data_IF_335229754577
#
_entry.id   IF_335229754577
#
_cell.length_a   1.000
_cell.length_b   1.000
_cell.length_c   1.000
_cell.angle_alpha   90.00
_cell.angle_beta   90.00
_cell.angle_gamma   90.00
#
_symmetry.space_group_name_H-M   'P 1'
#
loop_
_entity.id
_entity.type
_entity.pdbx_description
1 polymer ?
#
# COMPACT_ATOMS: atom_id res chain seq x y z
N UNK A 1 -16.80 0.47 4.92
CA UNK A 1 -15.29 1.47 5.06
C UNK A 1 -15.28 1.62 3.74
N UNK A 2 -14.15 2.99 3.68
CA UNK A 2 -13.84 3.14 2.56
C UNK A 2 -12.08 2.37 2.09
N UNK A 3 -12.05 1.74 0.89
CA UNK A 3 -10.99 1.28 0.49
C UNK A 3 -10.19 2.30 -0.88
N UNK A 4 -8.88 1.84 -0.27
CA UNK A 4 -7.94 2.90 -0.81
C UNK A 4 -7.10 1.47 -1.30
N UNK A 5 -7.07 1.49 -2.67
CA UNK A 5 -6.62 0.52 -3.47
C UNK A 5 -5.54 1.67 -4.65
N UNK A 6 -4.14 0.28 -5.23
CA UNK A 6 -3.73 0.65 -6.35
C UNK A 6 -4.24 0.37 -7.69
N UNK A 7 -3.26 1.43 -8.76
CA UNK A 7 -4.61 0.62 -10.44
C UNK A 7 -4.02 -0.42 -10.51
N UNK A 8 -3.37 -1.74 -10.07
CA UNK A 8 -3.69 -2.84 -10.33
C UNK A 8 -4.71 -3.35 -9.87
N UNK A 9 -5.44 -2.65 -9.19
CA UNK A 9 -6.93 -3.24 -8.85
C UNK A 9 -8.37 -2.34 -9.64
N UNK A 10 -7.62 -2.06 -10.71
CA UNK A 10 -8.98 -1.02 -11.74
C UNK A 10 -9.76 -2.59 -11.84
N UNK A 11 -10.98 -1.98 -11.79
CA UNK A 11 -12.29 -2.92 -11.74
C UNK A 11 -13.11 -3.51 -10.64
N UNK A 12 -12.05 -3.41 -9.64
CA UNK A 12 -12.67 -3.81 -8.40
C UNK A 12 -13.84 -3.27 -7.89
N UNK A 13 -13.75 -1.75 -8.29
CA UNK A 13 -14.97 -1.22 -7.94
C UNK A 13 -15.68 -1.31 -8.75
N UNK A 14 -16.06 -2.26 -9.48
CA UNK A 14 -17.79 -2.24 -9.71
C UNK A 14 -18.38 -3.68 -9.19
N UNK A 15 -17.29 -4.62 -7.74
CA UNK A 15 -17.79 -5.67 -7.16
C UNK A 15 -17.88 -4.77 -5.78
N UNK A 16 -16.94 -3.63 -5.75
CA UNK A 16 -17.06 -3.04 -4.36
C UNK A 16 -16.82 -1.74 -4.46
N UNK A 17 -18.28 -0.95 -4.43
CA UNK A 17 -18.52 0.58 -4.87
C UNK A 17 -17.61 1.34 -4.03
N UNK A 18 -17.24 1.29 -2.85
CA UNK A 18 -16.14 1.76 -1.79
C UNK A 18 -15.15 1.87 -2.01
N UNK A 19 -14.81 1.18 -3.00
CA UNK A 19 -12.85 1.46 -3.60
C UNK A 19 -12.57 2.51 -4.14
N UNK A 20 -11.57 3.32 -3.86
CA UNK A 20 -11.13 4.48 -4.40
C UNK A 20 -9.73 3.93 -4.90
N UNK A 21 -9.88 4.60 -6.18
CA UNK A 21 -8.49 3.58 -7.26
C UNK A 21 -8.24 5.06 -8.14
N UNK A 22 -7.11 4.81 -8.22
CA UNK A 22 -6.15 5.90 -9.29
C UNK A 22 -6.85 6.00 -10.67
N UNK A 23 -6.90 7.35 -11.29
CA UNK A 23 -7.85 7.03 -12.59
C UNK A 23 -6.44 6.59 -13.65
N UNK A 24 -6.72 5.35 -14.38
CA UNK A 24 -5.67 4.98 -15.56
C UNK A 24 -5.85 5.60 -16.66
N UNK A 25 -4.66 6.60 -17.08
CA UNK A 25 -4.52 7.23 -18.40
C UNK A 25 -4.39 6.23 -19.47
N UNK A 26 -4.89 6.55 -20.71
CA UNK A 26 -5.24 5.67 -21.83
C UNK A 26 -4.42 6.43 -23.02
N UNK A 27 -4.10 6.06 -24.17
CA UNK A 27 -4.33 6.83 -25.19
C UNK A 27 -5.07 7.56 -25.43
N UNK A 28 -6.56 7.04 -25.35
CA UNK A 28 -7.72 7.66 -25.87
C UNK A 28 -8.66 8.36 -24.76
N UNK A 29 -8.46 8.03 -23.41
CA UNK A 29 -8.74 9.44 -22.23
C UNK A 29 -7.63 9.80 -21.40
N UNK A 30 -6.71 11.04 -21.85
CA UNK A 30 -6.45 11.63 -21.44
C UNK A 30 -6.49 12.23 -19.63
N UNK A 31 -5.89 12.04 -18.61
CA UNK A 31 -6.53 12.54 -17.61
C UNK A 31 -7.07 14.04 -17.52
N UNK A 32 -7.96 14.22 -17.40
CA UNK A 32 -8.39 15.65 -16.72
C UNK A 32 -7.73 16.62 -15.45
N UNK A 33 -7.79 17.78 -15.16
CA UNK A 33 -7.37 17.98 -13.97
C UNK A 33 -7.62 17.88 -12.83
N UNK A 34 -8.94 17.46 -12.71
CA UNK A 34 -9.47 17.09 -11.21
C UNK A 34 -9.01 15.90 -11.05
N UNK A 35 -9.20 14.71 -12.36
CA UNK A 35 -8.53 13.23 -12.34
C UNK A 35 -7.06 13.26 -11.83
N UNK A 36 -6.03 13.92 -12.28
CA UNK A 36 -4.83 13.90 -11.87
C UNK A 36 -4.96 14.94 -10.46
N UNK A 37 -5.32 15.88 -10.21
CA UNK A 37 -5.82 17.01 -8.80
C UNK A 37 -5.71 15.04 -7.42
N UNK A 38 -6.81 14.29 -7.88
CA UNK A 38 -7.41 13.10 -7.19
C UNK A 38 -6.28 12.37 -6.92
N UNK A 39 -5.97 11.77 -8.64
CA UNK A 39 -3.93 10.61 -8.20
C UNK A 39 -3.26 11.46 -7.57
N UNK A 40 -3.13 12.82 -7.42
CA UNK A 40 -1.94 13.23 -6.77
C UNK A 40 -1.98 13.56 -5.53
N UNK A 41 -3.53 13.57 -4.92
CA UNK A 41 -3.69 13.33 -3.46
C UNK A 41 -3.78 11.96 -2.48
N UNK A 42 -4.27 10.93 -3.58
CA UNK A 42 -3.80 9.34 -3.36
C UNK A 42 -2.53 8.89 -3.26
N UNK A 43 -1.53 9.63 -4.26
CA UNK A 43 -0.38 9.58 -3.86
C UNK A 43 0.40 9.84 -2.56
N UNK A 44 -0.18 11.26 -2.19
CA UNK A 44 0.36 11.44 -1.32
C UNK A 44 0.49 10.34 -0.02
N UNK A 45 -1.03 10.17 -0.28
CA UNK A 45 -1.34 9.27 1.28
C UNK A 45 -0.51 8.05 0.94
N UNK A 46 -0.34 6.96 -0.22
CA UNK A 46 -0.30 6.10 -0.37
C UNK A 46 1.64 6.39 0.12
N UNK A 47 2.36 7.25 -0.10
CA UNK A 47 3.80 7.71 -0.16
C UNK A 47 3.91 6.75 1.74
N UNK A 48 2.82 7.64 2.31
CA UNK A 48 3.29 7.14 3.94
C UNK A 48 3.53 5.90 4.05
N UNK A 49 2.37 5.25 3.70
CA UNK A 49 2.48 3.68 3.94
C UNK A 49 3.32 2.72 2.87
N UNK A 50 4.40 3.44 1.75
CA UNK A 50 4.85 2.50 1.22
C UNK A 50 5.89 3.39 1.92
N UNK A 51 6.81 3.94 2.90
CA UNK A 51 7.56 4.50 3.33
C UNK A 51 7.36 3.28 5.07
N UNK A 52 6.55 2.95 5.34
CA UNK A 52 6.72 2.04 6.36
C UNK A 52 6.83 0.90 5.92
N UNK A 53 6.61 0.19 4.69
CA UNK A 53 6.53 -1.05 4.49
C UNK A 53 7.86 -1.13 3.97
N UNK A 54 8.81 -0.22 3.46
CA UNK A 54 9.92 -0.52 3.12
C UNK A 54 10.79 -0.40 4.20
N UNK A 55 10.67 0.18 5.36
CA UNK A 55 11.26 0.19 6.86
C UNK A 55 10.69 -1.04 7.78
N UNK A 56 9.59 -1.77 6.93
CA UNK A 56 9.54 -3.22 7.73
C UNK A 56 10.51 -4.21 6.70
N UNK A 57 10.76 -3.95 5.25
CA UNK A 57 11.79 -4.34 4.83
C UNK A 57 13.12 -4.58 4.63
N UNK A 58 13.70 -3.41 5.53
CA UNK A 58 14.88 -2.84 5.85
C UNK A 58 15.09 -4.34 7.04
N UNK A 59 14.38 -5.24 7.18
CA UNK A 59 14.79 -6.38 7.71
C UNK A 59 14.62 -8.07 6.82
N UNK A 60 15.98 -8.17 7.23
CA UNK A 60 15.50 -9.43 5.82
C UNK A 60 15.12 -10.78 6.12
N UNK A 61 14.53 -11.02 6.84
CA UNK A 61 13.45 -12.15 7.48
C UNK A 61 11.57 -11.65 6.28
N UNK A 62 11.60 -10.43 6.47
CA UNK A 62 10.36 -9.95 5.56
C UNK A 62 10.84 -9.60 4.10
N UNK A 63 12.18 -9.27 3.75
CA UNK A 63 12.66 -8.95 2.72
C UNK A 63 12.61 -10.30 1.36
N UNK A 64 13.40 -11.17 2.55
CA UNK A 64 13.83 -12.54 1.85
C UNK A 64 12.66 -13.05 1.73
N UNK A 65 13.03 -14.34 0.95
CA UNK A 65 12.23 -15.59 1.29
C UNK A 65 12.09 -16.23 2.77
N UNK A 66 10.79 -15.89 3.19
CA UNK A 66 10.81 -16.82 4.38
C UNK A 66 11.28 -17.87 4.54
N UNK A 67 11.89 -18.51 5.67
CA UNK A 67 12.48 -20.08 5.61
C UNK A 67 11.90 -20.67 6.95
N UNK A 68 11.42 -19.44 8.05
CA UNK A 68 11.01 -20.54 9.01
C UNK A 68 9.27 -21.20 9.30
N UNK A 69 9.06 -21.98 9.95
CA UNK A 69 8.04 -22.04 9.90
C UNK A 69 6.50 -21.18 9.88
N UNK A 70 6.19 -21.54 9.38
CA UNK A 70 4.73 -20.71 8.74
C UNK A 70 3.96 -20.12 9.76
N UNK A 71 3.92 -21.21 10.63
CA UNK A 71 2.87 -21.10 12.06
C UNK A 71 3.86 -19.70 12.60
N UNK A 72 5.04 -19.18 12.64
CA UNK A 72 5.32 -18.26 13.39
C UNK A 72 5.72 -16.78 12.84
N UNK A 73 4.99 -16.96 11.48
CA UNK A 73 5.53 -15.58 10.79
C UNK A 73 4.63 -14.55 11.08
N UNK A 74 3.21 -14.88 11.56
CA UNK A 74 2.36 -13.28 12.14
C UNK A 74 3.55 -12.93 13.34
N UNK A 75 3.83 -13.88 14.41
CA UNK A 75 5.12 -13.56 15.33
C UNK A 75 6.00 -12.56 14.38
N UNK A 76 6.68 -13.05 13.94
CA UNK A 76 7.87 -12.47 13.28
C UNK A 76 7.48 -10.80 13.06
N UNK A 77 6.46 -11.41 11.98
CA UNK A 77 6.14 -9.92 11.31
C UNK A 77 5.71 -8.56 12.46
N UNK A 78 5.18 -8.89 13.53
CA UNK A 78 4.80 -8.78 14.45
C UNK A 78 5.77 -7.95 15.23
N UNK A 79 6.69 -8.69 15.36
CA UNK A 79 7.74 -7.90 16.30
C UNK A 79 8.54 -7.27 15.69
N UNK A 80 8.70 -7.59 14.02
CA UNK A 80 9.42 -6.33 13.27
C UNK A 80 8.18 -5.31 13.32
N UNK A 81 7.23 -5.32 13.03
CA UNK A 81 6.10 -4.47 13.37
C UNK A 81 6.44 -3.30 14.48
N UNK A 82 6.30 -4.03 15.63
CA UNK A 82 6.96 -3.41 16.83
C UNK A 82 8.07 -2.63 16.97
N UNK A 83 8.70 -3.13 16.31
CA UNK A 83 9.99 -2.44 16.28
C UNK A 83 10.11 -1.16 15.73
N UNK A 84 9.57 -1.32 14.18
CA UNK A 84 9.53 -0.14 13.51
C UNK A 84 8.46 1.05 14.30
N UNK A 85 7.54 0.67 14.45
CA UNK A 85 6.96 1.64 15.19
C UNK A 85 7.66 2.53 16.40
N UNK A 86 7.94 1.73 17.07
CA UNK A 86 9.00 2.60 18.49
C UNK A 86 10.05 3.11 17.90
N UNK A 87 10.59 3.26 16.86
CA UNK A 87 11.60 4.02 16.03
C UNK A 87 10.93 5.36 15.44
N UNK A 88 9.92 4.80 14.85
CA UNK A 88 9.19 5.77 14.18
C UNK A 88 8.43 7.34 14.95
N UNK A 89 8.57 6.72 16.39
CA UNK A 89 7.35 7.62 17.29
C UNK A 89 5.59 7.31 17.44
N UNK A 90 5.90 6.00 17.11
CA UNK A 90 4.08 5.37 16.92
C UNK A 90 3.99 4.88 18.25
#
# INVERSE_FOLDING_TARGET
>A
ARLYADSGYQGYQNDHPATDIPYKRSKKKPLTKDERAYNQSLSRFRVRVEHAIARLKSFRVLADRYRYPRAAYAAKFAIVAGIVNLVTGF
#
